data_IF_681270225587
#
_entry.id   IF_681270225587
#
_cell.length_a   1.000
_cell.length_b   1.000
_cell.length_c   1.000
_cell.angle_alpha   90.00
_cell.angle_beta   90.00
_cell.angle_gamma   90.00
#
_symmetry.space_group_name_H-M   'P 1'
#
loop_
_entity.id
_entity.type
_entity.pdbx_description
1 polymer ?
#
# COMPACT_ATOMS: atom_id res chain seq x y z
N UNK A 1 -3.78 -17.76 -23.63
CA UNK A 1 -5.39 -18.37 -23.92
C UNK A 1 -6.38 -16.87 -23.79
N UNK A 2 -7.19 -16.92 -24.88
CA UNK A 2 -7.60 -15.23 -25.25
C UNK A 2 -9.09 -15.38 -24.65
N UNK A 3 -8.95 -14.23 -23.91
CA UNK A 3 -9.93 -13.38 -22.90
C UNK A 3 -10.72 -13.34 -23.56
N UNK A 4 -12.05 -13.82 -24.33
CA UNK A 4 -13.13 -13.33 -25.04
C UNK A 4 -14.67 -13.30 -24.15
N UNK A 5 -14.40 -14.00 -23.01
CA UNK A 5 -15.57 -14.47 -22.39
C UNK A 5 -16.39 -13.36 -21.67
N UNK A 6 -15.53 -12.15 -21.06
CA UNK A 6 -16.41 -11.73 -20.07
C UNK A 6 -17.96 -11.08 -20.22
N UNK A 7 -17.45 -10.34 -21.74
CA UNK A 7 -18.69 -9.16 -21.73
C UNK A 7 -20.11 -9.84 -22.13
N UNK A 8 -20.00 -11.63 -22.84
CA UNK A 8 -21.53 -12.74 -22.66
C UNK A 8 -21.82 -12.63 -21.56
N UNK A 9 -20.71 -13.31 -20.30
CA UNK A 9 -21.00 -13.74 -19.04
C UNK A 9 -21.80 -12.50 -18.28
N UNK A 10 -21.53 -11.23 -18.22
CA UNK A 10 -22.30 -10.23 -17.58
C UNK A 10 -23.82 -10.17 -18.08
N UNK A 11 -23.46 -10.19 -19.42
CA UNK A 11 -24.75 -9.95 -20.16
C UNK A 11 -26.14 -11.25 -19.25
N UNK A 12 -25.38 -12.62 -19.58
CA UNK A 12 -26.26 -13.67 -18.86
C UNK A 12 -26.98 -13.59 -17.40
N UNK A 13 -25.91 -13.02 -16.64
CA UNK A 13 -26.19 -12.76 -15.39
C UNK A 13 -27.83 -12.10 -15.33
N UNK A 14 -27.22 -10.39 -16.22
CA UNK A 14 -28.11 -9.47 -15.81
C UNK A 14 -29.53 -10.29 -16.15
N UNK A 15 -29.93 -10.83 -16.95
CA UNK A 15 -30.70 -11.23 -17.84
C UNK A 15 -31.70 -12.12 -16.84
N UNK A 16 -30.61 -13.23 -16.06
CA UNK A 16 -31.37 -14.14 -15.14
C UNK A 16 -31.16 -13.52 -13.74
N UNK A 17 -31.15 -12.04 -13.56
CA UNK A 17 -31.33 -11.98 -12.23
C UNK A 17 -32.16 -10.67 -12.88
N UNK A 18 -32.91 -10.30 -13.25
CA UNK A 18 -33.92 -9.41 -13.81
C UNK A 18 -35.32 -10.59 -13.69
N UNK A 19 -35.21 -11.91 -14.17
CA UNK A 19 -35.77 -12.62 -14.35
C UNK A 19 -36.44 -13.74 -13.16
N UNK A 20 -35.15 -13.68 -12.32
CA UNK A 20 -35.63 -13.81 -10.51
C UNK A 20 -36.24 -12.17 -9.82
N UNK A 21 -35.96 -11.57 -10.33
CA UNK A 21 -36.58 -10.08 -9.88
C UNK A 21 -38.35 -9.94 -10.31
N UNK A 22 -38.69 -10.16 -11.28
CA UNK A 22 -40.29 -10.38 -11.94
C UNK A 22 -40.44 -11.81 -11.07
N UNK A 23 -40.15 -12.98 -11.33
CA UNK A 23 -40.66 -14.08 -10.19
C UNK A 23 -40.74 -13.94 -8.81
N UNK A 24 -39.79 -13.04 -8.26
CA UNK A 24 -39.97 -12.47 -6.80
C UNK A 24 -41.47 -11.38 -6.57
N UNK A 25 -41.55 -10.67 -7.57
CA UNK A 25 -42.44 -9.36 -7.29
C UNK A 25 -43.98 -10.45 -7.84
N UNK A 26 -43.84 -11.28 -8.46
CA UNK A 26 -45.04 -12.14 -8.64
C UNK A 26 -45.30 -12.95 -7.58
N UNK A 27 -44.72 -13.66 -6.57
CA UNK A 27 -44.65 -14.35 -5.25
C UNK A 27 -44.70 -13.17 -4.27
N UNK A 28 -44.44 -12.22 -3.70
CA UNK A 28 -44.76 -11.24 -3.47
C UNK A 28 -46.44 -11.04 -3.86
N UNK A 29 -46.98 -10.86 -4.61
CA UNK A 29 -48.26 -10.32 -4.80
C UNK A 29 -49.12 -11.60 -4.49
N UNK A 30 -48.77 -12.47 -4.94
CA UNK A 30 -49.21 -13.61 -4.43
C UNK A 30 -49.51 -14.37 -3.30
N UNK A 31 -48.47 -13.96 -2.09
CA UNK A 31 -48.32 -13.86 -0.66
C UNK A 31 -49.24 -12.62 -0.17
N UNK A 32 -49.37 -11.73 -0.92
CA UNK A 32 -50.33 -10.65 0.12
C UNK A 32 -52.16 -10.74 -0.64
N UNK A 33 -51.95 -10.96 -1.78
CA UNK A 33 -53.44 -11.31 -2.75
C UNK A 33 -54.25 -12.51 -2.56
N UNK A 34 -53.54 -13.42 -2.17
CA UNK A 34 -54.27 -14.86 -2.32
C UNK A 34 -54.63 -15.33 -1.14
N UNK A 35 -55.38 -16.34 -0.95
CA UNK A 35 -55.85 -16.99 0.36
C UNK A 35 -55.80 -18.33 0.17
N UNK A 36 -55.51 -19.09 1.46
CA UNK A 36 -55.66 -20.51 2.03
C UNK A 36 -54.85 -21.12 0.97
N UNK A 37 -54.37 -22.13 0.32
CA UNK A 37 -53.98 -23.00 -0.44
C UNK A 37 -52.83 -22.26 -1.74
N UNK A 38 -53.65 -21.16 -2.20
CA UNK A 38 -52.74 -20.36 -3.38
C UNK A 38 -51.89 -19.55 -2.70
N UNK A 39 -51.75 -19.44 -1.07
CA UNK A 39 -51.16 -18.65 -0.62
C UNK A 39 -49.82 -19.17 -0.73
N UNK A 40 -50.15 -20.22 -0.48
CA UNK A 40 -48.34 -21.27 0.08
C UNK A 40 -47.98 -21.55 -1.23
N UNK A 41 -48.82 -21.54 -2.34
CA UNK A 41 -48.22 -21.93 -3.69
C UNK A 41 -47.19 -20.44 -3.85
N UNK A 42 -47.45 -18.91 -3.79
CA UNK A 42 -46.55 -17.93 -3.35
C UNK A 42 -45.93 -17.81 -2.79
N UNK A 43 -45.98 -18.38 -1.14
CA UNK A 43 -44.70 -18.77 -0.21
C UNK A 43 -43.47 -19.91 -0.85
N UNK A 44 -43.85 -20.91 -1.38
CA UNK A 44 -42.73 -21.74 -2.06
C UNK A 44 -42.63 -21.17 -3.15
N UNK A 45 -42.81 -20.46 -3.85
CA UNK A 45 -42.35 -19.84 -5.44
C UNK A 45 -41.59 -18.92 -4.74
N UNK A 46 -41.57 -18.35 -3.72
CA UNK A 46 -40.73 -17.15 -3.02
C UNK A 46 -39.54 -18.12 -2.70
N UNK A 47 -39.45 -19.41 -1.97
CA UNK A 47 -38.21 -20.02 -1.66
C UNK A 47 -37.46 -20.80 -2.44
N UNK A 48 -37.83 -20.61 -3.48
CA UNK A 48 -37.23 -21.67 -4.81
C UNK A 48 -36.52 -20.43 -5.68
N UNK A 49 -37.53 -19.20 -5.50
CA UNK A 49 -36.17 -17.62 -6.11
C UNK A 49 -35.72 -17.44 -5.83
N UNK A 50 -35.60 -17.34 -4.10
CA UNK A 50 -34.56 -17.34 -3.20
C UNK A 50 -33.40 -17.61 -3.19
N UNK A 51 -33.54 -19.23 -3.28
CA UNK A 51 -32.10 -20.00 -3.64
C UNK A 51 -31.82 -20.24 -5.06
N UNK A 52 -32.37 -20.10 -5.99
CA UNK A 52 -31.98 -19.69 -7.16
C UNK A 52 -31.04 -18.42 -7.28
N UNK A 53 -31.66 -17.34 -6.79
CA UNK A 53 -30.64 -16.14 -6.74
C UNK A 53 -29.51 -16.44 -6.15
N UNK A 54 -29.20 -16.75 -4.63
CA UNK A 54 -28.29 -17.33 -4.09
C UNK A 54 -27.16 -18.08 -5.01
N UNK A 55 -27.59 -18.88 -5.53
CA UNK A 55 -27.03 -19.76 -6.59
C UNK A 55 -26.41 -18.76 -7.51
N UNK A 56 -27.25 -17.87 -8.22
CA UNK A 56 -26.80 -16.76 -9.01
C UNK A 56 -25.43 -16.14 -8.37
N UNK A 57 -25.62 -15.79 -7.44
CA UNK A 57 -24.70 -14.77 -6.63
C UNK A 57 -23.02 -15.41 -6.21
N UNK A 58 -23.51 -16.83 -6.06
CA UNK A 58 -22.43 -17.92 -5.94
C UNK A 58 -21.30 -17.87 -7.31
N UNK A 59 -22.34 -18.41 -8.08
CA UNK A 59 -21.44 -18.65 -9.37
C UNK A 59 -20.86 -17.10 -9.72
N UNK A 60 -21.66 -16.11 -9.62
CA UNK A 60 -20.88 -14.27 -10.02
C UNK A 60 -19.57 -13.95 -9.40
N UNK A 61 -19.98 -14.45 -7.74
CA UNK A 61 -18.78 -14.43 -7.05
C UNK A 61 -17.79 -15.40 -7.42
N UNK A 62 -17.84 -16.73 -7.23
CA UNK A 62 -16.39 -17.23 -8.04
C UNK A 62 -16.02 -16.70 -8.81
N UNK A 63 -16.43 -16.57 -10.60
CA UNK A 63 -16.00 -16.06 -11.61
C UNK A 63 -15.14 -14.87 -11.48
N UNK A 64 -15.60 -14.25 -10.11
CA UNK A 64 -14.77 -12.48 -10.17
C UNK A 64 -13.89 -13.16 -9.07
N UNK A 65 -13.24 -14.11 -8.61
CA UNK A 65 -12.28 -13.96 -7.48
C UNK A 65 -12.54 -13.38 -5.97
N UNK A 66 -13.44 -12.67 -6.27
CA UNK A 66 -13.59 -12.11 -4.65
C UNK A 66 -14.70 -12.58 -3.57
N UNK A 67 -13.94 -13.81 -3.34
CA UNK A 67 -14.67 -15.22 -2.97
C UNK A 67 -14.82 -15.12 -1.54
N UNK A 68 -15.70 -13.95 -0.55
CA UNK A 68 -16.21 -13.49 0.54
C UNK A 68 -17.48 -15.39 0.85
N UNK A 69 -17.30 -15.79 1.11
CA UNK A 69 -19.01 -16.57 1.19
C UNK A 69 -19.54 -16.11 1.94
N UNK A 70 -19.34 -15.51 3.12
CA UNK A 70 -20.23 -14.89 4.06
C UNK A 70 -21.35 -13.99 3.65
N UNK A 71 -21.05 -12.70 2.25
CA UNK A 71 -21.92 -12.23 1.62
C UNK A 71 -23.17 -12.87 1.18
N UNK A 72 -22.91 -14.05 0.29
CA UNK A 72 -24.20 -15.17 -0.29
C UNK A 72 -25.04 -15.56 0.93
N UNK A 73 -24.55 -15.81 1.99
CA UNK A 73 -25.33 -16.12 2.75
C UNK A 73 -26.00 -14.87 3.94
N UNK A 74 -25.56 -13.58 3.98
CA UNK A 74 -26.28 -12.65 4.17
C UNK A 74 -27.37 -12.08 2.84
N UNK A 75 -27.26 -12.45 1.89
CA UNK A 75 -27.95 -12.28 0.94
C UNK A 75 -29.33 -12.54 1.03
N UNK A 76 -29.05 -14.27 0.84
CA UNK A 76 -30.09 -15.16 1.12
C UNK A 76 -31.27 -15.07 2.09
N UNK A 77 -30.43 -14.43 3.92
CA UNK A 77 -30.96 -14.58 4.66
C UNK A 77 -32.19 -13.22 4.96
N UNK A 78 -31.61 -11.90 4.00
CA UNK A 78 -32.53 -10.92 3.99
C UNK A 78 -33.41 -11.00 2.74
N UNK A 79 -33.47 -11.71 1.96
CA UNK A 79 -34.25 -11.76 0.38
C UNK A 79 -35.28 -12.66 1.27
N UNK A 80 -34.99 -13.84 2.28
CA UNK A 80 -36.26 -14.48 2.88
C UNK A 80 -36.79 -13.81 3.91
N UNK A 81 -36.48 -13.16 4.62
CA UNK A 81 -37.01 -12.08 5.64
C UNK A 81 -38.17 -10.97 4.82
N UNK A 82 -37.79 -10.30 4.00
CA UNK A 82 -38.55 -9.22 3.26
C UNK A 82 -38.76 -9.31 1.80
N UNK A 83 -39.79 -10.06 1.11
CA UNK A 83 -39.88 -10.38 -0.14
C UNK A 83 -40.00 -9.11 -1.08
N UNK A 84 -39.93 -9.39 -2.44
CA UNK A 84 -39.27 -8.24 -3.20
C UNK A 84 -38.30 -6.65 -2.91
N UNK A 85 -38.32 -5.88 -1.72
CA UNK A 85 -37.31 -5.27 -1.24
C UNK A 85 -36.16 -5.80 -1.19
N UNK A 86 -36.30 -7.17 -0.08
CA UNK A 86 -34.77 -7.73 0.01
C UNK A 86 -34.01 -7.91 -1.73
N UNK A 87 -34.54 -8.04 -2.78
CA UNK A 87 -33.83 -8.42 -3.83
C UNK A 87 -33.63 -7.11 -4.45
N UNK A 88 -34.38 -5.79 -4.00
CA UNK A 88 -34.21 -4.92 -4.93
C UNK A 88 -32.82 -4.57 -4.17
N UNK A 89 -32.44 -4.32 -3.22
CA UNK A 89 -31.59 -4.13 -2.49
C UNK A 89 -30.84 -5.26 -3.08
N UNK A 90 -30.62 -6.21 -2.86
CA UNK A 90 -28.97 -6.92 -3.36
C UNK A 90 -28.79 -6.66 -4.91
N UNK A 91 -30.26 -6.62 -5.48
CA UNK A 91 -29.56 -6.61 -6.98
C UNK A 91 -28.54 -5.43 -6.83
N UNK A 92 -29.31 -4.13 -6.16
CA UNK A 92 -28.74 -2.76 -6.27
C UNK A 92 -26.89 -2.62 -5.50
N UNK A 93 -27.08 -3.66 -4.43
CA UNK A 93 -26.20 -3.92 -3.70
C UNK A 93 -24.43 -3.94 -4.19
N UNK A 94 -24.06 -4.49 -5.63
CA UNK A 94 -23.08 -4.80 -5.93
C UNK A 94 -23.29 -3.30 -6.39
N UNK A 95 -24.16 -2.40 -7.18
CA UNK A 95 -24.05 -1.12 -7.70
C UNK A 95 -23.20 0.25 -6.09
N UNK A 96 -23.77 -0.18 -5.36
CA UNK A 96 -23.92 0.39 -4.15
C UNK A 96 -22.62 -0.31 -3.36
N UNK A 97 -21.82 -1.13 -3.26
CA UNK A 97 -20.74 -1.64 -3.19
C UNK A 97 -19.69 -0.96 -4.57
N UNK A 98 -20.05 -0.84 -5.64
CA UNK A 98 -18.95 -0.51 -6.34
C UNK A 98 -18.78 1.37 -5.60
N UNK A 99 -19.72 1.43 -5.08
CA UNK A 99 -19.91 2.91 -4.73
C UNK A 99 -19.18 2.88 -3.09
N UNK A 100 -19.24 1.97 -2.37
CA UNK A 100 -18.81 1.73 -0.73
C UNK A 100 -17.98 0.86 -1.11
N UNK A 101 -17.30 -0.14 -1.48
CA UNK A 101 -16.26 -1.16 -1.64
C UNK A 101 -15.05 -0.16 -3.01
N UNK A 102 -15.31 0.66 -3.39
CA UNK A 102 -14.08 2.32 -3.62
C UNK A 102 -13.79 2.26 -2.43
N UNK A 103 -14.00 2.12 -0.93
CA UNK A 103 -13.54 3.10 0.25
C UNK A 103 -13.07 2.18 1.00
N UNK A 104 -12.09 1.39 0.76
CA UNK A 104 -11.15 0.66 1.50
C UNK A 104 -9.83 0.23 0.97
N UNK A 105 -9.73 -0.23 -0.50
CA UNK A 105 -8.60 -0.64 -0.36
C UNK A 105 -8.02 -0.04 -1.80
N UNK A 106 -8.82 0.79 -2.51
CA UNK A 106 -8.27 1.14 -4.05
C UNK A 106 -8.05 2.50 -3.93
N UNK A 107 -9.05 3.46 -2.60
CA UNK A 107 -8.91 4.95 -2.82
C UNK A 107 -7.44 5.37 -2.41
N UNK A 108 -6.88 4.63 -1.68
CA UNK A 108 -5.24 4.97 -1.29
C UNK A 108 -3.54 4.71 -1.98
N UNK A 109 -4.27 3.40 -2.96
CA UNK A 109 -3.50 3.17 -3.73
C UNK A 109 -2.36 3.85 -5.19
N UNK A 110 -3.92 4.85 -5.26
CA UNK A 110 -3.80 6.21 -6.15
C UNK A 110 -2.92 7.86 -5.04
N UNK A 111 -2.85 7.87 -4.23
CA UNK A 111 -2.77 8.60 -3.08
C UNK A 111 -1.51 7.84 -2.28
N UNK A 112 -0.66 7.13 -2.46
CA UNK A 112 0.29 6.69 -2.46
C UNK A 112 1.32 7.26 -4.03
N UNK A 113 2.29 8.19 -3.64
CA UNK A 113 2.87 9.11 -4.79
C UNK A 113 3.34 7.70 -5.94
N UNK A 114 2.62 7.87 -6.82
CA UNK A 114 3.05 6.75 -7.96
C UNK A 114 4.66 7.00 -8.34
N UNK A 115 5.32 6.09 -8.37
CA UNK A 115 6.56 6.30 -9.09
C UNK A 115 6.63 7.39 -10.36
N UNK A 116 5.74 8.06 -10.21
CA UNK A 116 6.05 8.90 -11.89
C UNK A 116 8.03 8.92 -11.53
N UNK A 117 8.49 8.86 -13.02
CA UNK A 117 9.30 10.13 -13.67
C UNK A 117 10.57 10.64 -12.45
N UNK A 118 9.87 11.11 -11.52
CA UNK A 118 10.86 11.74 -10.36
C UNK A 118 11.32 11.35 -9.49
N UNK A 119 10.52 9.97 -9.07
CA UNK A 119 10.57 9.49 -7.65
C UNK A 119 11.60 8.04 -7.81
N UNK A 120 12.06 7.91 -9.05
CA UNK A 120 13.41 7.27 -8.95
C UNK A 120 14.63 7.91 -9.09
N UNK A 121 14.46 9.11 -9.53
CA UNK A 121 15.67 9.63 -9.70
C UNK A 121 15.97 10.30 -8.57
N UNK A 122 15.12 10.53 -7.48
CA UNK A 122 15.45 10.62 -6.14
C UNK A 122 16.27 10.03 -4.85
N UNK A 123 15.60 8.38 -5.67
CA UNK A 123 16.47 7.70 -4.61
C UNK A 123 17.66 7.27 -4.70
N UNK A 124 18.29 7.86 -6.06
CA UNK A 124 19.28 7.62 -6.53
C UNK A 124 20.43 8.57 -6.13
N UNK A 125 19.58 10.51 -6.05
CA UNK A 125 20.48 11.25 -5.11
C UNK A 125 20.38 11.24 -3.42
N UNK A 126 19.44 10.47 -3.30
CA UNK A 126 19.90 10.19 -1.62
C UNK A 126 21.50 8.91 -1.37
N UNK A 127 20.95 7.94 -2.63
CA UNK A 127 22.21 7.38 -2.57
C UNK A 127 23.87 8.14 -2.73
N UNK A 128 23.56 9.21 -3.42
CA UNK A 128 24.24 9.86 -3.79
C UNK A 128 24.95 10.58 -2.38
N UNK A 129 24.12 10.53 -1.54
CA UNK A 129 24.36 11.70 -0.26
C UNK A 129 25.09 10.70 1.08
N UNK A 130 24.75 9.55 0.90
CA UNK A 130 25.14 8.52 1.57
C UNK A 130 26.35 7.40 1.23
N UNK A 131 27.46 7.79 1.88
CA UNK A 131 28.97 7.07 1.40
C UNK A 131 28.92 5.82 0.95
N UNK A 132 29.32 5.71 -0.41
CA UNK A 132 30.37 4.87 -1.26
C UNK A 132 30.87 5.45 -2.38
N UNK A 133 31.79 6.40 -2.55
CA UNK A 133 32.48 6.49 -4.16
C UNK A 133 32.94 4.98 -4.80
N UNK A 134 32.64 3.92 -4.00
CA UNK A 134 32.67 2.39 -5.16
C UNK A 134 31.64 2.18 -5.27
N UNK A 135 30.34 2.29 -5.10
CA UNK A 135 29.37 1.69 -5.48
C UNK A 135 28.65 2.99 -6.54
N UNK A 136 29.20 3.96 -6.77
CA UNK A 136 28.86 4.77 -7.28
C UNK A 136 28.97 4.94 -8.54
N UNK A 137 30.87 4.00 -8.70
CA UNK A 137 31.34 4.09 -9.90
C UNK A 137 30.50 3.03 -11.05
N UNK A 138 29.57 1.80 -9.92
CA UNK A 138 29.27 0.60 -10.44
C UNK A 138 27.32 1.39 -10.89
N UNK A 139 27.04 2.12 -10.34
CA UNK A 139 25.70 2.55 -10.55
C UNK A 139 25.63 3.99 -11.65
N UNK A 140 26.83 4.47 -11.62
CA UNK A 140 26.97 5.98 -12.23
C UNK A 140 26.84 5.23 -13.99
N UNK A 141 26.46 4.18 -14.17
CA UNK A 141 26.87 4.06 -15.89
C UNK A 141 25.20 3.86 -16.08
N UNK A 142 24.43 3.54 -14.92
CA UNK A 142 22.83 3.65 -15.26
C UNK A 142 22.18 4.77 -15.51
N UNK A 143 22.26 4.90 -16.89
CA UNK A 143 20.80 6.03 -17.53
C UNK A 143 19.89 5.16 -16.73
N UNK A 144 18.94 6.64 -16.73
CA UNK A 144 18.36 7.16 -15.73
C UNK A 144 16.87 5.65 -16.13
N UNK A 145 17.19 4.90 -14.95
CA UNK A 145 16.73 3.31 -14.68
C UNK A 145 14.93 3.10 -15.48
N UNK A 146 14.61 4.47 -15.62
CA UNK A 146 12.91 4.76 -16.28
C UNK A 146 13.05 4.81 -17.76
N UNK A 147 14.11 5.32 -18.14
CA UNK A 147 14.72 4.89 -19.72
C UNK A 147 14.76 3.35 -19.95
N UNK A 148 15.49 2.87 -19.15
CA UNK A 148 15.80 1.70 -19.57
C UNK A 148 14.38 0.84 -19.38
N UNK A 149 13.59 0.57 -18.13
CA UNK A 149 12.29 -0.09 -18.05
C UNK A 149 11.09 0.90 -19.36
N UNK A 150 11.25 1.66 -19.54
CA UNK A 150 10.49 2.06 -21.01
C UNK A 150 10.79 2.00 -22.18
N UNK A 151 12.37 1.49 -22.43
CA UNK A 151 12.70 1.10 -23.62
C UNK A 151 12.17 -0.33 -23.72
N UNK A 152 11.99 -1.30 -24.34
CA UNK A 152 11.60 -2.66 -24.54
C UNK A 152 13.13 -3.61 -24.46
N UNK A 153 14.47 -3.13 -23.63
CA UNK A 153 15.23 -3.63 -23.72
C UNK A 153 15.31 -4.91 -22.93
N UNK A 154 14.85 -6.05 -22.88
CA UNK A 154 14.57 -6.75 -22.49
C UNK A 154 16.19 -7.39 -21.69
N UNK A 155 17.70 -6.99 -22.31
CA UNK A 155 18.93 -7.35 -21.71
C UNK A 155 19.16 -6.54 -20.82
N UNK A 156 18.50 -4.61 -21.04
CA UNK A 156 19.13 -4.38 -20.06
C UNK A 156 18.66 -4.03 -18.92
N UNK A 157 16.54 -4.70 -19.36
CA UNK A 157 15.92 -5.09 -17.70
C UNK A 157 16.72 -5.99 -17.23
N UNK A 158 17.11 -6.76 -17.51
CA UNK A 158 17.46 -7.99 -17.28
C UNK A 158 19.04 -7.90 -16.31
N UNK A 159 20.17 -7.00 -16.69
CA UNK A 159 21.15 -6.03 -16.07
C UNK A 159 20.92 -5.59 -14.88
N UNK A 160 19.64 -4.46 -15.00
CA UNK A 160 19.25 -3.80 -13.94
C UNK A 160 18.92 -4.31 -12.71
N UNK A 161 17.71 -5.28 -12.83
CA UNK A 161 17.41 -6.18 -12.06
C UNK A 161 18.52 -6.89 -11.37
N UNK A 162 19.43 -7.60 -12.32
CA UNK A 162 20.46 -8.59 -11.28
C UNK A 162 21.16 -7.54 -11.00
N UNK A 163 21.73 -6.51 -10.99
CA UNK A 163 21.98 -5.20 -9.86
C UNK A 163 21.32 -4.90 -9.01
N UNK A 164 20.23 -4.80 -8.82
CA UNK A 164 19.25 -4.41 -7.37
C UNK A 164 19.22 -5.26 -6.95
N UNK A 165 19.38 -6.75 -7.58
CA UNK A 165 18.90 -8.21 -6.08
C UNK A 165 20.45 -8.01 -5.75
N UNK A 166 21.60 -7.65 -6.28
CA UNK A 166 23.13 -7.82 -5.33
C UNK A 166 23.07 -6.53 -4.69
N UNK A 167 22.36 -5.18 -4.57
CA UNK A 167 22.57 -4.19 -3.60
C UNK A 167 21.69 -4.33 -2.43
N UNK A 168 20.75 -5.49 -2.66
CA UNK A 168 19.44 -5.94 -1.59
C UNK A 168 18.92 -4.69 -0.50
N UNK A 169 19.21 -3.23 -0.73
CA UNK A 169 18.66 -1.99 -0.04
C UNK A 169 17.61 -1.98 -0.07
N UNK A 170 16.66 -0.78 1.03
CA UNK A 170 15.53 -0.39 0.71
C UNK A 170 14.95 -0.01 -0.53
N UNK A 171 16.04 0.83 -0.94
CA UNK A 171 15.46 1.78 -2.46
C UNK A 171 15.44 0.73 -4.06
N UNK A 172 16.69 -0.66 -3.35
CA UNK A 172 16.14 -1.44 -4.61
C UNK A 172 15.36 -2.02 -4.48
N UNK A 173 14.47 -2.43 -3.27
CA UNK A 173 13.25 -3.37 -3.04
C UNK A 173 12.68 -2.29 -3.90
N UNK A 174 12.00 -0.95 -3.60
CA UNK A 174 11.31 -0.05 -3.88
C UNK A 174 10.83 -0.11 -5.40
N UNK A 175 12.12 -0.32 -5.92
CA UNK A 175 12.37 -0.01 -7.33
C UNK A 175 11.96 -1.45 -8.17
N UNK A 176 12.32 -2.73 -7.27
CA UNK A 176 11.73 -3.72 -7.80
C UNK A 176 10.47 -4.26 -7.85
N UNK A 177 9.82 -3.71 -6.33
CA UNK A 177 8.27 -3.42 -6.70
C UNK A 177 7.23 -2.79 -7.51
N UNK A 178 8.25 -1.69 -7.81
CA UNK A 178 7.32 -0.83 -8.96
C UNK A 178 7.49 -1.56 -9.88
N UNK A 179 8.95 -2.17 -10.53
CA UNK A 179 8.78 -2.80 -11.85
C UNK A 179 7.70 -4.23 -12.10
N UNK A 180 7.57 -4.86 -10.74
CA UNK A 180 6.70 -6.29 -10.64
C UNK A 180 5.16 -5.29 -10.81
N UNK A 181 4.90 -4.14 -10.51
CA UNK A 181 3.76 -3.41 -10.58
C UNK A 181 3.21 -3.37 -12.00
N UNK A 182 4.41 -2.19 -12.81
CA UNK A 182 4.27 -1.80 -14.00
C UNK A 182 4.57 -2.72 -15.45
N UNK A 183 5.35 -3.58 -15.06
CA UNK A 183 6.09 -4.65 -16.23
C UNK A 183 4.93 -5.24 -17.05
N UNK A 184 5.28 -5.70 -18.36
CA UNK A 184 5.18 -7.17 -19.05
C UNK A 184 5.48 -8.68 -18.18
N UNK A 185 4.93 -9.46 -18.54
CA UNK A 185 5.51 -10.66 -18.07
C UNK A 185 6.40 -11.27 -17.64
N UNK A 186 7.38 -11.11 -18.22
CA UNK A 186 8.87 -11.52 -18.03
C UNK A 186 9.80 -10.76 -17.31
N UNK A 187 9.71 -9.55 -17.30
CA UNK A 187 10.58 -8.98 -16.65
C UNK A 187 9.57 -8.65 -15.20
N UNK A 188 8.41 -8.86 -15.01
CA UNK A 188 7.91 -9.03 -13.81
C UNK A 188 8.21 -10.23 -12.89
N UNK A 189 8.62 -11.55 -13.76
CA UNK A 189 8.95 -12.31 -12.85
C UNK A 189 10.38 -12.49 -12.83
N UNK A 190 11.45 -11.80 -13.37
CA UNK A 190 12.99 -11.55 -13.11
C UNK A 190 12.46 -10.34 -11.76
N UNK A 191 11.78 -9.48 -11.29
CA UNK A 191 11.47 -8.79 -10.37
C UNK A 191 11.21 -9.47 -9.07
N UNK A 192 10.32 -10.40 -9.29
CA UNK A 192 9.45 -11.03 -8.50
C UNK A 192 10.71 -12.34 -8.04
N UNK A 193 11.45 -12.91 -8.71
CA UNK A 193 13.08 -13.43 -8.13
C UNK A 193 13.62 -12.80 -7.54
N UNK A 194 14.03 -11.90 -7.87
CA UNK A 194 14.96 -11.22 -7.39
C UNK A 194 14.36 -10.60 -5.83
N UNK A 195 13.31 -9.86 -5.58
CA UNK A 195 13.18 -10.17 -4.46
C UNK A 195 12.43 -11.14 -3.55
N UNK A 196 12.39 -12.37 -3.91
CA UNK A 196 12.40 -13.75 -3.37
C UNK A 196 13.26 -14.08 -3.02
N UNK A 197 14.88 -13.23 -3.97
CA UNK A 197 16.43 -13.92 -3.24
C UNK A 197 16.70 -12.47 -2.60
N UNK A 198 16.26 -11.58 -2.33
CA UNK A 198 16.81 -10.58 -1.55
C UNK A 198 16.03 -10.87 -0.23
N UNK A 199 14.80 -11.68 -0.06
CA UNK A 199 14.19 -12.24 0.77
C UNK A 199 14.89 -13.20 1.95
N UNK A 200 14.93 -14.20 1.22
CA UNK A 200 15.76 -15.51 1.31
C UNK A 200 17.55 -15.03 2.06
N UNK A 201 17.77 -14.31 1.59
CA UNK A 201 19.60 -13.54 1.62
C UNK A 201 19.18 -12.69 3.24
N UNK A 202 18.05 -12.16 3.14
CA UNK A 202 17.51 -10.89 4.72
C UNK A 202 17.43 -12.06 5.46
N UNK A 203 16.55 -13.08 5.53
CA UNK A 203 16.22 -13.91 6.46
C UNK A 203 17.64 -14.57 7.14
N UNK A 204 18.50 -14.97 6.25
CA UNK A 204 19.69 -15.95 6.33
C UNK A 204 20.91 -14.93 7.13
N UNK A 205 20.31 -13.74 6.89
CA UNK A 205 21.40 -12.37 7.29
C UNK A 205 20.76 -12.58 9.07
N UNK A 206 19.73 -12.18 9.35
CA UNK A 206 18.76 -12.06 10.40
C UNK A 206 19.51 -13.35 11.45
N UNK A 207 18.98 -14.34 10.96
CA UNK A 207 19.29 -15.81 11.83
C UNK A 207 21.06 -15.42 12.05
N UNK A 208 21.86 -15.07 11.40
CA UNK A 208 23.65 -15.34 11.25
C UNK A 208 23.84 -14.09 12.38
N UNK A 209 23.05 -12.87 12.53
CA UNK A 209 23.47 -11.92 13.19
C UNK A 209 22.83 -11.94 14.69
N UNK A 210 21.80 -12.99 14.96
CA UNK A 210 20.82 -13.29 15.99
C UNK A 210 21.99 -13.87 16.67
N UNK A 211 22.58 -15.10 15.87
CA UNK A 211 23.92 -15.62 16.25
C UNK A 211 25.16 -15.06 17.40
N UNK A 212 25.38 -14.50 16.25
CA UNK A 212 26.80 -13.74 16.70
C UNK A 212 26.49 -12.86 17.79
N UNK A 213 25.24 -12.40 17.83
CA UNK A 213 24.67 -11.34 19.05
C UNK A 213 24.78 -12.76 20.91
N UNK A 214 24.49 -13.83 20.30
CA UNK A 214 24.00 -14.94 21.27
C UNK A 214 25.62 -15.16 21.67
N UNK A 215 26.53 -14.63 20.72
CA UNK A 215 27.88 -15.71 21.41
C UNK A 215 28.56 -14.20 21.83
N UNK A 216 28.39 -13.27 21.26
CA UNK A 216 29.08 -11.79 21.57
C UNK A 216 28.23 -10.44 21.94
N UNK A 217 27.50 -10.40 23.06
CA UNK A 217 26.45 -10.11 23.38
C UNK A 217 26.81 -8.13 23.68
N UNK A 218 28.04 -7.76 22.96
CA UNK A 218 28.75 -6.54 23.39
C UNK A 218 28.79 -5.69 22.27
N UNK A 219 28.59 -5.81 21.00
CA UNK A 219 29.18 -5.33 19.63
C UNK A 219 27.65 -4.51 19.04
N UNK A 220 27.72 -2.56 19.77
CA UNK A 220 26.63 -1.91 19.39
C UNK A 220 26.37 -1.89 17.81
N UNK A 221 27.46 -1.88 16.78
CA UNK A 221 27.63 -2.23 15.31
C UNK A 221 26.91 -3.43 14.92
N UNK A 222 26.45 -4.51 15.72
CA UNK A 222 25.67 -6.00 15.61
C UNK A 222 24.00 -5.57 15.54
N UNK A 223 23.89 -4.85 16.47
CA UNK A 223 22.17 -4.41 17.08
C UNK A 223 21.95 -3.04 15.97
N UNK A 224 22.91 -2.64 15.35
CA UNK A 224 22.38 -2.03 14.48
C UNK A 224 22.24 -2.22 13.26
N UNK A 225 23.20 -3.61 13.13
CA UNK A 225 23.25 -4.12 11.65
C UNK A 225 21.26 -4.93 11.72
N UNK A 226 21.44 -5.47 12.92
CA UNK A 226 20.51 -6.39 13.16
C UNK A 226 19.12 -5.83 12.82
N UNK A 227 19.11 -4.23 13.56
CA UNK A 227 17.83 -3.36 13.37
C UNK A 227 17.44 -3.43 12.24
N UNK A 228 18.69 -2.92 10.45
CA UNK A 228 18.45 -2.53 9.59
C UNK A 228 18.08 -3.35 8.60
N UNK A 229 18.40 -4.51 9.01
CA UNK A 229 17.88 -6.40 8.13
C UNK A 229 16.41 -6.16 8.73
N UNK A 230 16.24 -6.27 9.84
CA UNK A 230 14.88 -6.66 10.39
C UNK A 230 14.09 -5.45 9.80
N UNK A 231 13.97 -4.20 9.19
CA UNK A 231 13.66 -3.12 8.59
C UNK A 231 13.98 -3.71 7.30
N UNK A 232 14.64 -3.85 6.67
CA UNK A 232 14.68 -4.30 5.17
C UNK A 232 13.46 -5.47 4.82
N UNK A 233 13.83 -6.90 6.05
CA UNK A 233 12.59 -7.50 5.83
C UNK A 233 11.10 -7.18 5.25
N UNK A 234 11.14 -5.67 6.09
CA UNK A 234 9.49 -4.81 6.89
C UNK A 234 9.34 -4.45 5.54
N UNK A 235 9.98 -4.19 4.47
CA UNK A 235 9.77 -3.53 3.02
C UNK A 235 9.60 -4.94 2.07
N UNK A 236 10.15 -5.45 2.19
CA UNK A 236 10.01 -7.38 1.31
C UNK A 236 9.30 -7.44 1.50
N UNK A 237 8.37 -7.36 2.54
CA UNK A 237 7.30 -8.54 3.07
C UNK A 237 5.97 -8.00 2.29
N UNK A 238 5.56 -8.24 1.08
CA UNK A 238 4.28 -8.29 0.37
C UNK A 238 2.95 -8.27 0.89
N UNK A 239 3.20 -9.11 1.96
CA UNK A 239 2.20 -9.92 2.39
C UNK A 239 1.58 -9.82 4.00
N UNK A 240 0.94 -9.50 5.14
CA UNK A 240 0.67 -9.10 6.00
C UNK A 240 0.64 -10.64 6.42
N UNK A 241 1.97 -11.03 7.12
CA UNK A 241 2.18 -12.59 8.11
C UNK A 241 2.52 -12.36 8.99
N UNK A 242 2.45 -13.68 10.25
CA UNK A 242 2.58 -12.98 11.73
C UNK A 242 4.28 -12.80 11.68
N UNK A 243 4.95 -13.45 10.50
CA UNK A 243 6.50 -12.84 10.54
C UNK A 243 6.79 -11.47 10.57
N UNK A 244 5.98 -10.69 9.74
CA UNK A 244 5.96 -9.28 9.53
C UNK A 244 5.91 -8.51 10.84
N UNK A 245 4.95 -8.86 12.07
CA UNK A 245 4.56 -8.51 13.14
C UNK A 245 6.43 -8.72 14.26
N UNK A 246 6.71 -9.74 13.83
CA UNK A 246 7.82 -10.06 14.39
C UNK A 246 9.00 -9.21 14.42
N UNK A 247 9.20 -9.56 13.12
CA UNK A 247 10.14 -8.59 12.78
C UNK A 247 10.43 -6.98 12.53
N UNK A 248 8.72 -6.77 12.97
CA UNK A 248 8.99 -5.16 13.25
C UNK A 248 8.81 -5.20 14.68
N UNK A 249 8.47 -5.52 15.53
CA UNK A 249 9.16 -5.73 16.86
C UNK A 249 10.76 -5.87 17.26
N UNK A 250 11.34 -6.87 16.51
CA UNK A 250 13.04 -7.08 16.44
C UNK A 250 13.41 -5.77 16.28
N UNK A 251 13.42 -5.04 14.50
CA UNK A 251 13.62 -3.85 14.48
C UNK A 251 13.49 -2.83 15.57
N UNK A 252 12.91 -2.66 16.47
CA UNK A 252 12.10 -1.38 16.88
C UNK A 252 13.37 -2.12 18.64
N UNK A 253 13.07 -3.21 18.78
CA UNK A 253 13.92 -3.04 20.41
C UNK A 253 15.13 -2.88 19.82
N UNK A 254 16.11 -3.17 18.56
CA UNK A 254 17.86 -3.27 18.25
C UNK A 254 17.81 -2.15 18.01
N UNK A 255 17.08 -1.12 17.30
CA UNK A 255 17.07 0.23 17.17
C UNK A 255 16.97 0.69 18.71
N UNK A 256 16.19 0.50 19.23
CA UNK A 256 16.15 0.70 20.57
C UNK A 256 17.43 0.69 22.05
N UNK A 257 17.68 -0.45 21.96
CA UNK A 257 18.89 -1.23 22.41
C UNK A 257 20.22 -0.31 21.82
N UNK A 258 20.26 -0.46 20.74
CA UNK A 258 21.59 0.78 19.65
C UNK A 258 21.56 2.11 20.45
N UNK A 259 20.70 2.78 20.24
CA UNK A 259 20.64 4.32 20.71
C UNK A 259 21.07 4.35 22.17
N UNK A 260 20.14 3.43 22.68
CA UNK A 260 20.85 3.54 24.24
C UNK A 260 22.11 3.37 24.44
N UNK A 261 23.15 3.04 23.97
CA UNK A 261 24.38 2.95 23.25
C UNK A 261 25.16 3.63 22.40
N UNK A 262 24.58 4.30 21.49
CA UNK A 262 25.33 5.16 20.49
C UNK A 262 23.98 6.61 20.85
N UNK A 263 23.90 7.16 21.69
CA UNK A 263 22.96 8.15 21.87
C UNK A 263 23.03 9.12 20.88
N UNK A 264 23.85 9.46 20.40
CA UNK A 264 24.44 10.22 19.15
C UNK A 264 24.20 10.23 17.73
N UNK A 265 24.00 9.12 17.66
CA UNK A 265 23.94 8.73 16.21
C UNK A 265 22.48 8.90 15.78
N UNK A 266 23.36 10.56 14.78
CA UNK A 266 21.71 11.03 14.09
C UNK A 266 21.00 9.99 12.79
N UNK A 267 22.01 9.43 12.39
CA UNK A 267 21.42 8.74 11.19
C UNK A 267 20.46 7.25 12.04
N UNK A 268 21.16 7.14 12.96
CA UNK A 268 20.26 5.49 13.30
C UNK A 268 18.89 6.14 14.07
N UNK A 269 18.81 7.50 14.66
CA UNK A 269 17.26 8.32 14.75
C UNK A 269 16.67 8.01 13.64
N UNK A 270 17.10 8.57 12.82
CA UNK A 270 16.51 9.13 11.44
C UNK A 270 15.65 7.80 10.99
N UNK A 271 16.71 6.74 11.10
CA UNK A 271 16.23 5.46 10.76
C UNK A 271 14.82 4.57 11.09
N UNK A 272 15.29 5.11 12.72
CA UNK A 272 14.19 4.57 13.22
C UNK A 272 12.94 4.88 13.52
N UNK A 273 13.09 6.39 13.36
CA UNK A 273 11.68 7.44 12.88
C UNK A 273 10.95 6.73 11.99
N UNK A 274 11.81 6.39 10.54
CA UNK A 274 11.13 6.07 9.38
C UNK A 274 10.23 4.68 9.73
N UNK A 275 11.01 3.64 10.49
CA UNK A 275 10.47 2.49 10.87
C UNK A 275 8.83 2.58 11.60
N UNK A 276 8.69 3.85 12.23
CA UNK A 276 7.97 4.37 14.24
C UNK A 276 6.87 4.68 12.65
N UNK A 277 7.38 5.21 11.86
CA UNK A 277 5.82 5.77 11.45
C UNK A 277 5.66 5.06 10.24
N UNK A 278 6.01 3.74 9.12
CA UNK A 278 5.81 2.39 8.95
C UNK A 278 5.04 1.52 9.60
N UNK A 279 5.65 1.36 11.17
CA UNK A 279 4.73 0.58 11.71
C UNK A 279 3.10 1.18 12.38
N UNK A 280 3.05 2.72 12.59
CA UNK A 280 2.04 3.27 12.26
C UNK A 280 1.92 3.77 13.90
N UNK A 281 3.54 4.13 14.77
CA UNK A 281 4.01 4.58 15.76
C UNK A 281 4.50 6.67 15.49
N UNK A 282 2.96 7.04 14.67
CA UNK A 282 3.53 8.55 14.51
C UNK A 282 3.64 9.31 15.54
N UNK A 283 3.39 9.09 16.57
CA UNK A 283 3.86 10.00 17.69
C UNK A 283 4.98 9.77 18.31
N UNK A 284 5.45 8.94 18.32
CA UNK A 284 6.53 8.28 18.78
C UNK A 284 7.70 8.67 17.56
N UNK A 285 7.32 9.10 16.11
CA UNK A 285 8.35 9.04 15.13
C UNK A 285 8.38 10.68 15.00
N UNK A 286 7.38 11.16 15.79
CA UNK A 286 7.35 12.67 15.90
C UNK A 286 8.70 13.13 16.93
N UNK A 287 8.41 12.43 17.83
CA UNK A 287 9.52 12.79 19.15
C UNK A 287 11.01 13.17 18.79
N UNK A 288 11.25 11.70 17.31
CA UNK A 288 12.52 11.54 17.03
C UNK A 288 12.85 12.75 16.24
N UNK A 289 11.69 12.77 15.00
CA UNK A 289 11.89 13.70 14.12
C UNK A 289 11.93 15.07 14.64
N UNK A 290 11.23 15.68 15.86
CA UNK A 290 11.23 16.99 16.21
C UNK A 290 12.53 17.45 16.85
N UNK A 291 13.57 16.33 17.78
CA UNK A 291 14.61 16.59 17.84
C UNK A 291 15.92 16.54 17.09
N UNK A 292 15.90 15.62 15.92
CA UNK A 292 16.61 15.84 14.85
C UNK A 292 16.91 17.25 14.11
N UNK A 293 15.44 17.74 13.85
CA UNK A 293 15.06 19.45 13.00
C UNK A 293 15.39 20.27 13.77
N UNK A 294 15.74 20.03 15.71
CA UNK A 294 15.73 20.99 16.69
C UNK A 294 17.58 20.97 16.96
N UNK A 295 18.05 19.67 16.50
CA UNK A 295 19.49 19.70 16.09
C UNK A 295 19.94 19.88 15.70
N UNK A 296 19.95 19.68 14.22
CA UNK A 296 20.27 20.21 13.01
C UNK A 296 19.17 20.73 12.12
N UNK A 297 18.66 22.45 12.60
CA UNK A 297 17.88 23.16 11.26
C UNK A 297 17.92 22.90 10.01
N UNK A 298 19.29 22.72 9.66
CA UNK A 298 19.32 22.68 8.24
C UNK A 298 18.85 21.11 7.57
N UNK A 299 18.74 20.13 8.62
CA UNK A 299 18.75 18.97 8.19
C UNK A 299 16.94 19.00 7.62
N UNK A 300 16.97 19.15 6.50
CA UNK A 300 15.49 19.42 4.93
C UNK A 300 14.28 18.21 5.90
N UNK A 301 15.34 17.10 5.63
CA UNK A 301 14.83 15.57 5.51
C UNK A 301 14.16 15.03 6.96
N UNK A 302 14.59 15.69 7.76
CA UNK A 302 13.96 15.63 9.43
C UNK A 302 12.83 16.49 9.69
N UNK A 303 12.38 17.90 8.85
CA UNK A 303 11.51 18.63 8.69
C UNK A 303 10.41 17.63 8.01
N UNK A 304 11.07 17.29 6.31
CA UNK A 304 9.55 16.39 5.68
C UNK A 304 9.14 15.36 6.48
N UNK A 305 10.11 14.34 6.95
CA UNK A 305 9.46 13.13 7.77
C UNK A 305 8.81 13.98 9.13
N UNK A 306 8.84 15.01 9.87
CA UNK A 306 8.01 15.97 11.14
C UNK A 306 6.85 15.50 10.67
N UNK A 307 6.76 16.59 9.02
CA UNK A 307 5.27 17.00 9.00
C UNK A 307 4.62 15.56 8.43
N UNK A 308 5.56 14.31 7.83
CA UNK A 308 4.83 13.32 7.36
C UNK A 308 4.21 12.58 9.03
N UNK A 309 4.71 12.84 9.81
CA UNK A 309 4.38 12.26 11.48
C UNK A 309 3.40 13.23 11.80
N UNK A 310 3.07 14.42 11.29
CA UNK A 310 2.09 15.30 11.63
C UNK A 310 1.10 15.17 11.08
N UNK A 311 1.14 14.58 10.11
CA UNK A 311 -0.05 14.28 9.08
C UNK A 311 -0.76 13.14 9.57
N UNK A 312 0.06 11.72 9.45
CA UNK A 312 -0.18 10.79 9.87
C UNK A 312 -1.44 10.97 11.13
N UNK A 313 -1.09 11.92 12.38
CA UNK A 313 -1.70 11.98 13.27
C UNK A 313 -2.80 13.31 13.29
N UNK A 314 -3.17 13.67 12.03
CA UNK A 314 -4.01 14.63 11.24
C UNK A 314 -4.19 15.68 11.97
N UNK A 315 -2.82 16.25 12.59
CA UNK A 315 -2.31 17.72 12.96
C UNK A 315 -2.12 18.66 12.15
N UNK A 316 -2.81 18.79 11.23
CA UNK A 316 -3.33 19.79 9.81
C UNK A 316 -2.67 21.23 9.79
N UNK A 317 -3.15 21.90 10.82
CA UNK A 317 -2.45 23.34 11.86
C UNK A 317 -0.36 22.78 11.88
N UNK A 318 0.01 22.47 12.17
CA UNK A 318 1.59 21.80 12.25
C UNK A 318 2.09 21.46 10.96
N UNK A 319 1.23 20.75 10.23
CA UNK A 319 1.83 20.14 8.72
C UNK A 319 1.62 21.40 8.36
N UNK A 320 1.03 22.38 8.15
CA UNK A 320 0.78 23.75 7.05
C UNK A 320 2.06 24.46 7.61
N UNK A 321 1.85 24.63 9.08
CA UNK A 321 3.52 25.31 9.37
C UNK A 321 5.08 24.59 8.83
N UNK A 322 4.91 23.62 9.17
CA UNK A 322 6.28 23.13 8.72
C UNK A 322 6.15 22.92 7.01
N UNK A 323 5.60 22.81 6.41
CA UNK A 323 5.05 23.27 4.86
C UNK A 323 5.65 24.33 4.63
N UNK A 324 5.26 25.82 5.20
CA UNK A 324 5.29 26.93 4.58
C UNK A 324 6.99 27.32 5.13
N UNK A 325 7.57 26.77 6.40
CA UNK A 325 9.11 27.01 6.69
C UNK A 325 9.95 26.12 5.40
N UNK A 326 9.36 24.70 4.92
CA UNK A 326 10.01 24.03 3.66
C UNK A 326 9.91 24.63 2.40
N UNK A 327 9.14 25.39 2.25
CA UNK A 327 8.86 26.28 0.95
C UNK A 327 9.77 27.42 0.88
N UNK A 328 10.29 27.73 1.80
CA UNK A 328 11.59 28.90 1.74
C UNK A 328 13.16 28.30 1.77
N UNK A 329 13.24 27.04 1.96
CA UNK A 329 14.18 26.27 1.66
C UNK A 329 15.00 26.01 0.16
N UNK A 330 16.13 26.75 -0.02
CA UNK A 330 16.45 26.31 -1.70
C UNK A 330 16.55 24.92 -2.30
N UNK A 331 16.75 23.97 -1.10
CA UNK A 331 17.16 22.93 -2.00
C UNK A 331 15.82 21.97 -1.15
N UNK A 332 14.72 21.61 -1.58
CA UNK A 332 13.89 20.67 -1.66
C UNK A 332 13.56 19.73 -2.78
N UNK A 333 13.98 18.14 -1.99
CA UNK A 333 13.32 17.27 -2.84
C UNK A 333 12.70 17.20 -3.99
N UNK A 334 12.29 17.46 -5.26
CA UNK A 334 11.24 17.40 -6.36
C UNK A 334 10.01 16.62 -5.87
N UNK A 335 10.32 15.61 -5.17
CA UNK A 335 8.85 15.01 -4.98
C UNK A 335 8.09 15.80 -3.86
N UNK A 336 9.00 16.36 -2.68
CA UNK A 336 8.31 17.05 -1.99
C UNK A 336 7.93 18.77 -2.45
N UNK A 337 8.37 19.43 -3.36
CA UNK A 337 7.92 20.30 -3.64
C UNK A 337 6.47 20.83 -4.16
N UNK A 338 5.26 19.98 -4.81
CA UNK A 338 4.21 19.46 -4.90
C UNK A 338 3.29 19.68 -3.83
N UNK A 339 3.68 18.30 -2.92
CA UNK A 339 3.11 18.29 -1.61
C UNK A 339 3.32 19.43 -0.73
N UNK A 340 4.69 19.95 -0.50
CA UNK A 340 4.78 21.42 -0.04
C UNK A 340 4.11 22.94 -0.15
N UNK A 341 4.10 22.92 -0.94
CA UNK A 341 3.27 23.95 -2.24
C UNK A 341 1.82 23.90 -1.61
N UNK A 342 1.19 22.94 -2.20
CA UNK A 342 -0.10 22.48 -1.75
C UNK A 342 -0.85 22.24 -0.62
N UNK A 343 0.21 22.35 0.38
CA UNK A 343 -0.01 22.90 2.10
C UNK A 343 0.01 24.09 2.43
N UNK A 344 0.54 25.16 1.27
CA UNK A 344 0.81 26.60 1.58
C UNK A 344 0.10 27.75 0.94
N UNK A 345 -1.06 26.99 -0.03
CA UNK A 345 -1.55 27.55 -0.96
C UNK A 345 -2.95 28.61 -0.26
N UNK A 346 -3.52 28.07 1.10
CA UNK A 346 -3.94 29.06 1.71
C UNK A 346 -3.21 30.40 2.14
N UNK A 347 -1.89 30.54 2.11
CA UNK A 347 -1.23 31.73 2.84
C UNK A 347 -0.56 32.51 1.19
N UNK A 348 -0.22 31.85 0.72
CA UNK A 348 0.57 31.84 -0.47
C UNK A 348 -0.75 32.73 -1.48
N UNK A 349 -1.68 32.55 -1.35
CA UNK A 349 -2.60 33.12 -2.25
C UNK A 349 -3.02 34.55 -1.13
N UNK A 350 -3.07 34.45 -0.18
CA UNK A 350 -3.31 36.11 0.35
C UNK A 350 -1.76 36.88 0.25
N UNK A 351 -1.10 36.01 0.47
CA UNK A 351 -0.08 36.99 0.38
C UNK A 351 0.54 37.66 -0.71
N UNK A 352 0.88 36.82 -2.11
CA UNK A 352 0.80 37.26 -3.70
C UNK A 352 -0.45 38.25 -4.26
N UNK A 353 -1.45 38.37 -3.28
CA UNK A 353 -2.86 39.21 -3.79
C UNK A 353 -2.46 40.40 -2.79
N UNK A 354 -1.70 40.58 -1.69
CA UNK A 354 -1.66 41.96 -1.45
C UNK A 354 -0.37 42.41 -1.46
N UNK A 355 0.12 42.09 -2.43
CA UNK A 355 1.78 42.45 -3.45
C UNK A 355 1.03 42.92 -4.55
N UNK A 356 0.16 43.01 -5.12
CA UNK A 356 -0.63 42.92 -6.67
C UNK A 356 -1.86 43.68 -6.78
N UNK A 357 -2.18 44.47 -5.26
CA UNK A 357 -3.66 45.69 -5.14
C UNK A 357 -2.37 46.61 -4.54
#
# INVERSE_FOLDING_TARGET
MPRTNGKSRTGLYAVGAIVLIALEVLAAWALVELSGWLRLTGFLLHVVVAAAFFKLLRWHSHTRRDGNASFSVIALLMTLAVPAYGIIIMALFPFLLQRVHVRSDDYFSWLEPQPEAQHIDMLLEEIRAADREQILREVADIASFQDIFLDNDLRAQENAITKLSLLANREAVLILQAVLRTSRSDTRILAATALQEIEEKTLHRIEELNSQIAEEPQTSSHLLELARTCDLYCHLAVQNDASLLLYQDMARENYEHYLTLEPDDKNAFFEYGRLLLRIGEAAAAEHIFRKLARENPDYVNAKIWLAEACFKQNKIKEVRALCAHLATTPELPPLCEDAVLWWTIDDFVAEHLRERV
#
